data_IF_267287939323
#
_entry.id   IF_267287939323
#
_cell.length_a   1.000
_cell.length_b   1.000
_cell.length_c   1.000
_cell.angle_alpha   90.00
_cell.angle_beta   90.00
_cell.angle_gamma   90.00
#
_symmetry.space_group_name_H-M   'P 1'
#
loop_
_entity.id
_entity.type
_entity.pdbx_description
1 polymer ?
#
# COMPACT_ATOMS: atom_id res chain seq x y z
N UNK A 1 -6.07 36.86 -46.14
CA UNK A 1 -6.18 35.64 -45.83
C UNK A 1 -5.26 34.77 -45.08
N UNK A 2 -4.80 35.19 -43.80
CA UNK A 2 -3.50 34.69 -43.37
C UNK A 2 -3.89 32.86 -42.54
N UNK A 3 -3.56 32.15 -43.12
CA UNK A 3 -3.82 30.68 -42.87
C UNK A 3 -2.72 30.56 -41.57
N UNK A 4 -3.43 30.37 -39.87
CA UNK A 4 -2.64 29.53 -39.33
C UNK A 4 -2.04 28.18 -39.04
N UNK A 5 -1.41 27.67 -38.87
CA UNK A 5 -0.91 26.37 -39.18
C UNK A 5 -0.64 25.77 -37.78
N UNK A 6 -1.81 25.23 -37.60
CA UNK A 6 -1.30 24.54 -35.86
C UNK A 6 -0.88 23.19 -36.04
N UNK A 7 0.80 23.17 -35.42
CA UNK A 7 1.69 22.47 -35.14
C UNK A 7 1.61 21.57 -34.08
N UNK A 8 0.81 20.67 -34.50
CA UNK A 8 0.34 19.24 -33.65
C UNK A 8 1.57 19.06 -33.39
N UNK A 9 2.33 19.12 -31.78
CA UNK A 9 3.38 18.17 -31.76
C UNK A 9 2.85 16.87 -30.73
N UNK A 10 3.26 16.32 -31.68
CA UNK A 10 2.96 14.74 -31.40
C UNK A 10 3.60 14.31 -29.79
N UNK A 11 3.41 14.26 -29.00
CA UNK A 11 4.29 13.82 -27.47
C UNK A 11 5.20 12.16 -28.23
N UNK A 12 5.99 12.50 -28.13
CA UNK A 12 6.66 10.87 -28.63
C UNK A 12 6.60 10.14 -27.36
N UNK A 13 5.84 8.75 -27.78
CA UNK A 13 6.01 7.91 -26.14
C UNK A 13 7.14 7.75 -25.90
N UNK A 14 7.10 8.05 -24.47
CA UNK A 14 8.40 7.52 -23.36
C UNK A 14 8.64 6.15 -23.88
N UNK A 15 9.88 6.15 -23.63
CA UNK A 15 10.30 4.59 -24.15
C UNK A 15 10.23 3.35 -22.50
N UNK A 16 8.81 3.40 -22.56
CA UNK A 16 8.21 2.13 -21.50
C UNK A 16 9.37 1.00 -21.49
N UNK A 17 10.28 1.16 -20.73
CA UNK A 17 10.94 -0.25 -20.35
C UNK A 17 10.23 -1.48 -20.57
N UNK A 18 10.85 -2.53 -20.80
CA UNK A 18 9.99 -3.77 -20.80
C UNK A 18 10.00 -3.75 -19.29
N UNK A 19 8.17 -3.84 -18.93
CA UNK A 19 8.10 -4.06 -17.51
C UNK A 19 8.23 -5.48 -17.32
N UNK A 20 8.46 -5.57 -16.15
CA UNK A 20 9.18 -7.40 -15.46
C UNK A 20 7.73 -7.50 -14.69
N UNK A 21 6.85 -8.85 -15.09
CA UNK A 21 5.74 -9.55 -14.39
C UNK A 21 6.66 -10.90 -13.72
N UNK A 22 5.26 -10.84 -12.97
CA UNK A 22 5.51 -12.38 -11.93
C UNK A 22 6.99 -12.47 -11.05
N UNK A 23 7.59 -11.24 -11.13
CA UNK A 23 8.65 -11.24 -10.08
C UNK A 23 8.84 -10.50 -9.38
N UNK A 24 9.83 -10.23 -8.58
CA UNK A 24 10.16 -9.09 -7.70
C UNK A 24 11.43 -8.27 -9.11
N UNK A 25 11.10 -7.06 -8.92
CA UNK A 25 12.33 -6.31 -9.67
C UNK A 25 12.78 -5.09 -8.30
N UNK A 26 14.16 -5.52 -7.83
CA UNK A 26 14.04 -5.06 -6.39
C UNK A 26 14.69 -3.59 -6.71
N UNK A 27 15.01 -2.68 -7.50
CA UNK A 27 15.19 -1.42 -7.56
C UNK A 27 14.58 -0.80 -9.17
N UNK A 28 13.94 0.25 -8.83
CA UNK A 28 13.64 0.86 -9.97
C UNK A 28 13.47 2.21 -9.34
N UNK A 29 13.90 3.54 -10.30
CA UNK A 29 14.46 4.45 -9.80
C UNK A 29 13.04 5.44 -10.22
N UNK A 30 12.82 6.12 -9.62
CA UNK A 30 11.44 7.37 -9.70
C UNK A 30 11.88 8.40 -11.19
N UNK A 31 11.25 8.33 -12.22
CA UNK A 31 11.28 9.51 -13.03
C UNK A 31 11.50 10.79 -12.33
N UNK A 32 10.47 11.27 -11.71
CA UNK A 32 10.20 12.41 -10.99
C UNK A 32 11.50 12.41 -9.79
N UNK A 33 12.45 11.51 -9.56
CA UNK A 33 13.34 12.02 -8.52
C UNK A 33 14.36 10.37 -8.76
N UNK A 34 15.12 10.50 -9.40
CA UNK A 34 15.60 9.39 -9.46
C UNK A 34 16.66 9.14 -8.35
N UNK A 35 16.73 9.94 -7.55
CA UNK A 35 17.54 9.21 -6.37
C UNK A 35 16.95 8.63 -5.77
N UNK A 36 15.53 8.61 -5.69
CA UNK A 36 14.14 7.91 -5.19
C UNK A 36 14.02 6.53 -5.87
N UNK A 37 13.98 5.44 -5.09
CA UNK A 37 13.90 3.84 -5.77
C UNK A 37 13.19 3.40 -5.15
N UNK A 38 12.22 2.86 -5.83
CA UNK A 38 11.17 1.22 -5.04
C UNK A 38 11.72 -0.31 -5.97
N UNK A 39 11.48 -0.78 -4.84
CA UNK A 39 11.31 -2.26 -5.27
C UNK A 39 9.29 -2.11 -5.77
N UNK A 40 9.12 -3.32 -6.76
CA UNK A 40 7.79 -3.64 -7.66
C UNK A 40 7.70 -5.21 -7.68
N UNK A 41 6.50 -5.64 -7.95
CA UNK A 41 6.01 -6.86 -8.35
C UNK A 41 4.43 -6.25 -9.14
N UNK A 42 4.64 -6.69 -10.27
CA UNK A 42 3.26 -6.94 -11.07
C UNK A 42 2.73 -8.25 -11.34
N UNK A 43 1.44 -8.38 -11.02
CA UNK A 43 0.90 -9.88 -11.53
C UNK A 43 1.37 -10.40 -13.15
N UNK A 44 1.44 -11.74 -13.09
CA UNK A 44 1.65 -12.16 -14.52
C UNK A 44 0.89 -11.90 -15.38
N UNK A 45 -0.73 -11.73 -15.00
CA UNK A 45 -1.95 -11.19 -15.81
C UNK A 45 -1.82 -9.85 -15.84
N UNK A 46 -1.02 -9.14 -15.55
CA UNK A 46 -1.54 -7.79 -15.37
C UNK A 46 -1.11 -7.22 -16.77
N UNK A 47 -2.03 -6.20 -17.22
CA UNK A 47 -2.26 -5.55 -18.85
C UNK A 47 -2.57 -4.12 -18.51
N UNK A 48 -2.32 -3.01 -19.29
CA UNK A 48 -2.40 -1.48 -18.59
C UNK A 48 -3.71 -1.15 -19.35
N UNK A 49 -4.04 -1.93 -20.05
CA UNK A 49 -6.05 -1.90 -20.46
C UNK A 49 -6.90 -2.12 -19.35
N UNK A 50 -6.68 -2.83 -18.24
CA UNK A 50 -7.38 -2.49 -16.96
C UNK A 50 -6.82 -2.06 -16.02
N UNK A 51 -7.62 -1.35 -14.75
CA UNK A 51 -7.00 -0.92 -13.84
C UNK A 51 -6.97 -1.81 -12.73
N UNK A 52 -5.52 -1.96 -12.02
CA UNK A 52 -5.32 -2.67 -10.85
C UNK A 52 -5.21 -2.30 -9.29
N UNK A 53 -5.72 -2.88 -8.42
CA UNK A 53 -5.21 -2.34 -7.03
C UNK A 53 -3.57 -2.20 -7.07
N UNK A 54 -3.39 -1.24 -6.08
CA UNK A 54 -1.70 -1.01 -5.54
C UNK A 54 -1.37 -0.97 -4.63
N UNK A 55 -0.38 -1.83 -3.87
CA UNK A 55 -0.43 -1.69 -1.94
C UNK A 55 1.48 -0.56 -1.97
N UNK A 56 1.28 -0.04 -1.55
CA UNK A 56 2.75 0.96 -1.16
C UNK A 56 3.37 0.06 0.02
N UNK A 57 4.03 -0.24 0.27
CA UNK A 57 4.54 -0.97 1.10
C UNK A 57 5.96 -0.06 1.79
N UNK A 58 6.05 0.15 2.84
CA UNK A 58 7.25 0.93 4.08
C UNK A 58 7.60 0.38 4.68
N UNK A 59 8.94 -0.63 4.55
CA UNK A 59 9.74 -0.69 5.39
C UNK A 59 10.24 0.02 6.65
N UNK A 60 10.64 0.00 7.84
CA UNK A 60 11.65 1.02 8.62
C UNK A 60 12.95 1.03 7.95
N UNK A 61 13.66 0.13 7.40
CA UNK A 61 14.54 -0.17 7.06
C UNK A 61 15.16 0.20 5.73
N UNK A 62 14.37 0.55 4.70
CA UNK A 62 14.70 0.88 3.51
C UNK A 62 14.80 -0.32 3.01
N UNK A 63 14.20 -1.75 3.30
CA UNK A 63 14.15 -2.97 2.83
C UNK A 63 13.02 -3.23 1.42
N UNK A 64 13.01 -2.61 0.79
CA UNK A 64 11.79 -2.65 -0.02
C UNK A 64 11.34 -4.07 -1.09
N UNK A 65 13.21 -4.63 -1.23
CA UNK A 65 12.44 -6.04 -2.13
C UNK A 65 12.26 -7.00 -0.95
N UNK A 66 12.76 -7.00 -0.39
CA UNK A 66 12.04 -7.73 0.89
C UNK A 66 10.64 -7.57 1.42
N UNK A 67 10.42 -6.55 1.79
CA UNK A 67 8.89 -6.15 2.12
C UNK A 67 7.80 -6.50 0.93
N UNK A 68 8.48 -6.16 -0.32
CA UNK A 68 7.21 -6.48 -1.77
C UNK A 68 7.15 -8.14 -1.72
N UNK A 69 8.42 -8.73 -1.61
CA UNK A 69 8.46 -10.36 -1.13
C UNK A 69 7.59 -11.01 -0.06
N UNK A 70 6.98 -10.54 0.91
CA UNK A 70 6.14 -10.47 1.83
C UNK A 70 4.75 -10.37 1.21
N UNK A 71 4.31 -10.13 0.12
CA UNK A 71 2.72 -9.91 0.07
C UNK A 71 3.03 -10.19 -1.48
N UNK A 72 4.21 -10.75 -2.65
CA UNK A 72 4.18 -11.60 -3.71
C UNK A 72 2.89 -12.88 -4.22
N UNK A 73 3.05 -13.59 -3.02
CA UNK A 73 2.10 -14.73 -3.33
C UNK A 73 0.26 -14.41 -3.33
N UNK A 74 0.23 -13.05 -2.11
CA UNK A 74 -0.92 -12.53 -2.16
C UNK A 74 -1.35 -11.64 -3.48
N UNK A 75 -0.41 -11.28 -4.19
CA UNK A 75 -0.47 -10.07 -5.22
C UNK A 75 -0.78 -10.84 -6.15
N UNK A 76 -0.09 -12.19 -6.44
CA UNK A 76 -0.28 -12.94 -8.02
C UNK A 76 -1.86 -13.45 -7.30
N UNK A 77 -2.32 -14.39 -6.48
CA UNK A 77 -3.62 -14.33 -6.07
C UNK A 77 -4.89 -13.27 -6.21
N UNK A 78 -4.80 -12.53 -5.94
CA UNK A 78 -5.83 -11.04 -5.55
C UNK A 78 -5.73 -10.32 -6.96
N UNK A 79 -4.41 -10.40 -7.53
CA UNK A 79 -4.62 -9.07 -8.65
C UNK A 79 -4.01 -7.85 -8.46
N UNK A 80 -2.92 -7.77 -7.30
CA UNK A 80 -2.52 -6.58 -6.44
C UNK A 80 -1.33 -6.09 -7.32
N UNK A 81 -1.23 -4.89 -7.72
CA UNK A 81 0.59 -4.24 -7.81
C UNK A 81 1.17 -4.25 -6.14
N UNK A 82 2.13 -4.50 -6.04
CA UNK A 82 2.98 -4.02 -5.09
C UNK A 82 3.84 -3.33 -5.40
N UNK A 83 4.33 -1.89 -4.93
CA UNK A 83 5.65 -1.18 -4.66
C UNK A 83 6.09 -0.89 -3.30
N UNK A 84 7.36 -0.61 -2.88
CA UNK A 84 7.70 -0.74 -1.96
C UNK A 84 9.09 -0.27 -1.85
N UNK A 85 9.00 1.12 -1.06
CA UNK A 85 10.60 2.40 -1.06
C UNK A 85 11.67 1.53 -0.53
N UNK A 86 12.61 1.72 -1.16
CA UNK A 86 13.58 1.48 -0.59
C UNK A 86 14.34 2.70 -0.33
N UNK A 87 13.52 4.12 0.18
CA UNK A 87 14.46 5.12 1.09
C UNK A 87 13.32 5.27 2.31
N UNK A 88 12.41 5.03 3.01
CA UNK A 88 11.63 5.27 3.59
C UNK A 88 12.15 4.47 4.95
N UNK A 89 12.49 5.09 6.30
CA UNK A 89 13.18 5.09 7.23
C UNK A 89 12.31 5.09 8.79
N UNK A 90 12.41 4.23 9.52
CA UNK A 90 11.87 5.01 11.12
C UNK A 90 13.09 5.51 11.65
N UNK A 91 12.92 6.20 12.77
CA UNK A 91 14.18 7.01 13.93
C UNK A 91 14.48 7.89 13.20
N UNK A 92 14.56 8.52 12.67
CA UNK A 92 15.03 9.91 11.68
C UNK A 92 14.14 10.93 11.70
N UNK A 93 14.80 11.74 10.70
CA UNK A 93 13.78 13.11 10.42
C UNK A 93 12.79 12.96 9.41
N UNK A 94 12.35 13.91 9.14
CA UNK A 94 10.40 12.99 8.36
C UNK A 94 11.09 13.32 6.94
N UNK A 95 11.56 14.12 6.47
CA UNK A 95 12.09 14.61 5.13
C UNK A 95 12.75 13.49 4.11
N UNK A 96 13.26 12.37 4.62
CA UNK A 96 13.72 11.58 3.61
C UNK A 96 12.65 10.35 3.29
N UNK A 97 11.52 10.16 4.26
CA UNK A 97 10.24 9.51 4.21
C UNK A 97 9.27 10.40 3.49
N UNK A 98 9.34 11.82 3.38
CA UNK A 98 8.36 13.03 2.16
C UNK A 98 9.31 12.56 0.98
N UNK A 99 10.54 13.16 0.80
CA UNK A 99 10.85 12.67 -0.37
C UNK A 99 10.83 11.29 -0.92
N UNK A 100 10.47 10.49 -0.25
CA UNK A 100 10.90 8.61 -0.77
C UNK A 100 9.17 8.56 -1.07
N UNK A 101 8.10 9.15 -0.52
CA UNK A 101 6.71 9.68 -0.97
C UNK A 101 6.13 10.30 -2.43
N UNK A 102 6.96 11.61 -2.36
CA UNK A 102 6.63 12.55 -3.52
C UNK A 102 7.36 12.26 -4.51
N UNK A 103 8.31 11.50 -4.48
CA UNK A 103 8.94 10.75 -5.64
C UNK A 103 8.43 9.24 -6.58
N UNK A 104 8.25 8.39 -5.29
CA UNK A 104 7.48 7.21 -5.61
C UNK A 104 6.07 7.48 -6.04
N UNK A 105 5.02 7.96 -5.52
CA UNK A 105 3.82 8.34 -5.21
C UNK A 105 3.33 9.01 -6.98
N UNK A 106 3.89 9.36 -7.68
CA UNK A 106 3.33 10.39 -9.22
C UNK A 106 4.21 9.56 -10.08
N UNK A 107 4.99 8.51 -10.04
CA UNK A 107 5.57 8.03 -10.69
C UNK A 107 5.16 6.68 -10.76
N UNK A 108 4.35 5.87 -9.64
CA UNK A 108 3.91 4.74 -9.59
C UNK A 108 2.46 5.10 -10.28
N UNK A 109 2.19 5.91 -10.46
CA UNK A 109 0.38 6.52 -10.70
C UNK A 109 0.84 6.54 -12.42
N UNK A 110 2.07 7.20 -12.96
CA UNK A 110 2.43 7.68 -14.50
C UNK A 110 2.61 6.00 -15.00
N UNK A 111 3.39 4.81 -14.40
CA UNK A 111 3.68 3.87 -14.74
C UNK A 111 2.67 2.23 -15.08
N UNK A 112 1.92 2.77 -13.63
CA UNK A 112 0.78 1.67 -13.74
C UNK A 112 -0.40 1.86 -13.91
N UNK A 113 -1.21 0.96 -14.59
CA UNK A 113 -2.72 1.28 -15.01
C UNK A 113 -3.60 1.04 -13.22
N UNK A 114 -3.41 1.74 -12.28
CA UNK A 114 -4.12 1.70 -10.86
C UNK A 114 -5.20 2.20 -11.28
N UNK A 115 -6.22 1.87 -10.46
CA UNK A 115 -7.33 1.86 -9.72
C UNK A 115 -7.70 2.57 -8.76
N UNK A 116 -8.32 3.91 -9.46
CA UNK A 116 -8.15 5.23 -8.05
C UNK A 116 -8.84 4.71 -6.37
N UNK A 117 -9.53 3.87 -6.90
CA UNK A 117 -10.52 4.05 -5.82
C UNK A 117 -10.27 2.74 -4.70
N UNK A 118 -8.72 2.27 -5.05
CA UNK A 118 -8.08 1.02 -4.87
C UNK A 118 -6.70 1.18 -4.54
N UNK A 119 -6.06 2.11 -4.17
CA UNK A 119 -4.89 2.11 -3.37
C UNK A 119 -5.14 2.08 -1.94
N UNK A 120 -3.76 1.23 -1.75
CA UNK A 120 -3.51 0.47 -0.39
C UNK A 120 -2.10 0.76 0.10
N UNK A 121 -2.34 1.08 1.63
CA UNK A 121 -0.97 1.58 1.70
C UNK A 121 -0.55 0.65 3.36
N UNK A 122 0.61 0.08 3.40
CA UNK A 122 1.09 -1.02 4.25
C UNK A 122 2.37 -0.48 4.91
N UNK A 123 2.29 -1.10 6.09
CA UNK A 123 4.37 -0.48 6.51
C UNK A 123 4.39 -1.75 8.19
N UNK A 124 5.44 -1.50 7.89
CA UNK A 124 5.95 -2.23 9.56
C UNK A 124 6.80 -1.31 10.71
N UNK A 125 6.16 -0.94 11.55
CA UNK A 125 6.35 -0.21 12.71
C UNK A 125 6.09 0.97 12.22
N UNK A 126 7.81 2.11 12.06
CA UNK A 126 7.44 3.46 11.70
C UNK A 126 6.89 3.59 9.99
N UNK A 127 7.12 2.28 9.51
CA UNK A 127 6.61 1.84 7.95
C UNK A 127 5.10 2.35 7.84
N UNK A 128 4.08 1.44 9.04
CA UNK A 128 2.74 1.63 9.81
C UNK A 128 2.42 2.79 9.81
N UNK A 129 2.79 3.84 10.76
CA UNK A 129 2.85 5.07 11.07
C UNK A 129 2.99 5.79 9.73
N UNK A 130 3.62 5.69 8.73
CA UNK A 130 3.81 6.43 7.60
C UNK A 130 2.23 6.18 6.87
N UNK A 131 2.38 4.64 6.70
CA UNK A 131 1.02 4.51 6.24
C UNK A 131 -0.34 4.70 6.44
N UNK A 132 0.08 5.09 7.58
CA UNK A 132 -1.52 5.53 8.39
C UNK A 132 -1.44 6.48 8.08
N UNK A 133 -0.29 7.91 8.46
CA UNK A 133 -0.59 9.09 8.07
C UNK A 133 -0.53 9.44 6.39
N UNK A 134 -0.06 8.67 5.74
CA UNK A 134 -0.11 8.80 4.29
C UNK A 134 -2.03 8.94 3.60
N UNK A 135 -2.43 7.78 4.77
CA UNK A 135 -3.88 7.50 4.10
C UNK A 135 -4.76 9.10 4.72
N UNK A 136 -4.68 9.14 6.10
CA UNK A 136 -4.57 10.41 6.93
C UNK A 136 -5.13 11.63 5.63
N UNK A 137 -3.91 12.46 5.30
CA UNK A 137 -3.65 13.24 5.06
C UNK A 137 -3.70 13.33 3.23
N UNK A 138 -4.08 12.06 2.64
CA UNK A 138 -4.17 12.36 1.10
C UNK A 138 -5.76 12.13 0.69
N UNK A 139 -6.44 10.84 1.25
CA UNK A 139 -7.79 10.81 0.96
C UNK A 139 -7.63 9.64 0.10
N UNK A 140 -6.90 9.33 -0.69
CA UNK A 140 -6.76 8.68 -1.75
C UNK A 140 -6.29 7.30 -1.20
N UNK A 141 -6.20 6.86 0.29
CA UNK A 141 -6.27 5.47 0.68
C UNK A 141 -6.99 4.93 0.57
N UNK A 142 -7.54 3.62 0.31
CA UNK A 142 -8.76 3.11 0.30
C UNK A 142 -8.73 1.78 1.69
N UNK A 143 -7.36 1.52 1.93
CA UNK A 143 -7.42 0.81 3.05
C UNK A 143 -6.27 1.01 3.53
N UNK A 144 -5.39 0.50 4.82
CA UNK A 144 -3.98 0.77 5.36
C UNK A 144 -4.18 -1.03 6.22
N UNK A 145 -3.15 -1.22 6.30
CA UNK A 145 -2.27 -2.72 6.64
C UNK A 145 -1.40 -2.01 7.83
N UNK A 146 -1.58 -2.31 9.25
CA UNK A 146 -0.72 -1.69 10.07
C UNK A 146 -0.27 -2.42 10.90
N UNK A 147 1.31 -3.01 10.80
CA UNK A 147 2.10 -4.02 11.29
C UNK A 147 2.91 -3.57 12.52
N UNK A 148 2.65 -3.98 13.52
CA UNK A 148 3.19 -3.36 14.68
C UNK A 148 3.40 -1.87 14.79
N UNK A 149 2.77 -0.99 14.14
CA UNK A 149 2.22 -0.01 14.39
C UNK A 149 1.44 1.06 15.68
N UNK A 150 1.64 2.22 15.48
CA UNK A 150 0.94 2.85 16.75
C UNK A 150 1.02 4.24 15.77
N UNK A 151 -0.10 5.29 16.69
CA UNK A 151 -0.62 6.50 15.94
C UNK A 151 0.63 7.22 17.46
N UNK A 152 0.73 8.51 17.22
CA UNK A 152 1.10 9.31 18.01
C UNK A 152 0.54 10.33 18.69
N UNK A 153 -0.70 10.49 18.38
CA UNK A 153 -1.84 10.64 19.36
C UNK A 153 -3.25 10.41 18.86
N UNK A 154 -4.02 8.89 19.34
CA UNK A 154 -4.29 8.32 18.50
C UNK A 154 -6.20 9.20 19.13
N UNK A 155 -5.94 10.63 20.24
CA UNK A 155 -7.75 11.28 20.17
C UNK A 155 -7.73 11.73 18.95
N UNK A 156 -6.40 12.50 18.30
CA UNK A 156 -6.74 13.20 16.87
C UNK A 156 -6.85 12.41 15.67
N UNK A 157 -7.33 11.06 16.05
CA UNK A 157 -8.07 10.30 15.17
C UNK A 157 -9.75 10.72 14.86
N UNK A 158 -9.73 11.26 14.30
CA UNK A 158 -11.26 12.39 14.44
C UNK A 158 -12.44 11.68 12.91
N UNK A 159 -11.64 11.40 11.66
CA UNK A 159 -12.39 10.92 10.70
C UNK A 159 -11.54 10.37 10.06
N UNK A 160 -11.80 8.89 9.65
CA UNK A 160 -10.96 7.56 8.95
C UNK A 160 -12.09 7.69 8.30
N UNK A 161 -11.75 7.95 6.36
CA UNK A 161 -11.81 7.43 5.39
C UNK A 161 -12.03 6.15 4.54
N UNK A 162 -10.86 5.30 4.97
CA UNK A 162 -9.87 4.20 5.27
C UNK A 162 -10.62 3.18 5.56
N UNK A 163 -10.86 1.64 5.22
CA UNK A 163 -10.30 0.71 6.14
C UNK A 163 -9.28 -0.02 6.19
N UNK A 164 -9.24 -0.37 7.97
CA UNK A 164 -7.74 -0.23 8.84
C UNK A 164 -7.84 -2.00 9.12
N UNK A 165 -6.72 -2.62 8.84
CA UNK A 165 -6.18 -4.06 9.19
C UNK A 165 -5.19 -3.40 10.10
N UNK A 166 -5.34 -3.96 11.26
CA UNK A 166 -4.17 -4.06 12.37
C UNK A 166 -3.95 -5.33 12.73
N UNK A 167 -2.48 -5.47 12.95
CA UNK A 167 -1.65 -6.81 13.42
C UNK A 167 -0.71 -6.75 14.00
N UNK A 168 -0.18 -7.10 15.11
CA UNK A 168 0.76 -6.91 15.75
C UNK A 168 1.14 -8.52 16.64
N UNK A 169 2.84 -8.83 17.18
CA UNK A 169 2.98 -9.68 17.47
C UNK A 169 2.66 -9.94 19.01
N UNK A 170 2.33 -10.47 19.52
CA UNK A 170 1.53 -10.82 21.07
C UNK A 170 2.83 -10.42 22.33
N UNK A 171 4.10 -10.75 21.58
CA UNK A 171 4.88 -9.78 22.54
C UNK A 171 5.91 -8.68 21.55
N UNK A 172 5.35 -8.13 20.98
CA UNK A 172 5.22 -6.81 20.35
C UNK A 172 5.06 -5.63 21.48
N UNK A 173 6.31 -5.02 21.84
CA UNK A 173 6.35 -4.16 22.62
C UNK A 173 5.23 -2.57 21.99
N UNK A 174 4.69 -2.61 20.74
CA UNK A 174 4.10 -1.66 20.17
C UNK A 174 2.39 -2.55 20.11
N UNK A 175 2.28 -3.28 21.06
CA UNK A 175 0.91 -4.38 20.72
C UNK A 175 0.26 -3.69 21.29
N UNK A 176 0.16 -2.41 22.72
CA UNK A 176 -0.83 -2.46 23.15
C UNK A 176 -1.58 -0.76 22.59
N UNK A 177 -0.31 -0.04 21.60
CA UNK A 177 -0.55 0.40 20.99
C UNK A 177 -1.31 0.99 19.78
N UNK A 178 -0.89 -0.60 19.34
CA UNK A 178 -1.63 -1.30 17.79
C UNK A 178 -3.27 -1.32 18.68
N UNK A 179 -3.60 -1.87 20.30
CA UNK A 179 -4.51 -1.94 20.05
C UNK A 179 -5.66 -0.43 20.17
N UNK A 180 -4.54 0.61 20.80
CA UNK A 180 -5.52 2.05 20.87
C UNK A 180 -6.16 2.52 19.99
N UNK A 181 -5.58 2.19 18.69
CA UNK A 181 -5.93 2.61 17.04
C UNK A 181 -7.04 1.64 16.82
N UNK A 182 -7.15 0.44 16.78
CA UNK A 182 -8.78 -0.22 17.08
C UNK A 182 -9.53 0.49 18.07
N UNK A 183 -9.20 0.24 19.42
CA UNK A 183 -10.56 1.00 20.38
C UNK A 183 -10.71 2.08 19.88
N UNK A 184 -10.21 3.08 19.57
CA UNK A 184 -10.52 4.57 18.87
C UNK A 184 -11.38 4.06 17.21
N UNK A 185 -11.09 3.08 16.39
CA UNK A 185 -11.46 3.07 15.28
C UNK A 185 -13.05 2.50 15.43
N UNK A 186 -13.18 1.95 16.68
CA UNK A 186 -14.46 1.47 17.15
C UNK A 186 -15.35 2.67 17.64
N UNK A 187 -15.04 3.99 17.90
CA UNK A 187 -15.38 4.61 18.21
C UNK A 187 -15.93 5.60 17.23
N UNK A 188 -15.36 5.48 16.52
CA UNK A 188 -15.84 6.21 14.92
C UNK A 188 -16.44 5.13 14.23
N UNK A 189 -17.04 3.99 14.26
CA UNK A 189 -17.52 3.67 13.88
C UNK A 189 -16.83 3.03 12.53
N UNK A 190 -15.42 3.02 12.22
CA UNK A 190 -15.22 3.22 11.26
C UNK A 190 -14.60 1.60 10.68
N UNK A 191 -14.68 1.00 9.47
CA UNK A 191 -14.35 -0.23 9.30
C UNK A 191 -13.15 -0.79 9.56
N UNK A 192 -12.55 -1.59 10.17
CA UNK A 192 -11.46 -2.18 11.40
C UNK A 192 -11.45 -3.29 11.27
N UNK A 193 -10.06 -4.34 11.11
CA UNK A 193 -10.02 -5.79 11.90
C UNK A 193 -8.42 -5.79 12.73
N UNK A 194 -8.38 -6.31 13.61
CA UNK A 194 -7.11 -6.54 14.57
C UNK A 194 -6.92 -8.42 13.82
N UNK A 195 -5.62 -8.48 14.25
CA UNK A 195 -5.65 -10.10 14.45
C UNK A 195 -3.67 -9.77 15.30
N UNK A 196 -3.68 -10.61 16.24
CA UNK A 196 -2.39 -11.04 16.40
C UNK A 196 -1.75 -12.28 15.98
N UNK A 197 -0.25 -12.26 15.91
CA UNK A 197 0.11 -13.78 15.67
C UNK A 197 1.62 -13.31 16.82
N UNK A 198 1.64 -14.76 16.79
CA UNK A 198 2.99 -15.41 18.20
C UNK A 198 4.49 -14.74 17.49
N UNK A 199 4.85 -13.62 17.91
CA UNK A 199 6.16 -13.23 18.06
C UNK A 199 6.18 -12.08 18.57
N UNK A 200 7.56 -10.94 18.21
CA UNK A 200 8.01 -10.23 18.86
C UNK A 200 7.56 -9.13 17.54
N UNK A 201 8.22 -7.97 17.87
CA UNK A 201 8.31 -6.54 16.67
C UNK A 201 8.82 -7.17 15.50
N UNK A 202 7.98 -7.53 14.28
CA UNK A 202 8.91 -7.51 13.31
C UNK A 202 7.08 -7.82 11.96
N UNK A 203 7.71 -7.89 11.07
CA UNK A 203 6.74 -7.93 10.13
C UNK A 203 6.08 -9.48 10.60
N UNK A 204 4.62 -9.23 10.05
CA UNK A 204 3.77 -10.75 10.39
C UNK A 204 4.15 -11.82 9.62
N UNK A 205 3.76 -12.96 9.80
CA UNK A 205 3.65 -13.95 8.74
C UNK A 205 2.93 -13.69 8.10
N UNK A 206 3.30 -13.67 6.63
CA UNK A 206 2.88 -13.84 4.75
C UNK A 206 1.37 -14.35 4.84
N UNK A 207 1.35 -15.60 5.66
CA UNK A 207 -0.41 -15.86 5.64
C UNK A 207 -1.13 -14.96 6.17
N UNK A 208 -0.91 -14.42 7.12
CA UNK A 208 -1.92 -13.11 7.76
C UNK A 208 -1.48 -11.89 7.26
N UNK A 209 -0.51 -11.43 6.28
CA UNK A 209 -0.28 -10.24 5.22
C UNK A 209 -1.16 -10.92 4.07
N UNK A 210 -1.66 -11.87 3.85
CA UNK A 210 -2.43 -12.56 2.69
C UNK A 210 -4.04 -12.59 3.32
N UNK A 211 -4.31 -12.76 4.45
CA UNK A 211 -5.65 -12.82 4.97
C UNK A 211 -5.54 -11.17 4.62
N UNK A 212 -5.46 -10.29 5.57
CA UNK A 212 -5.36 -8.91 5.23
C UNK A 212 -5.68 -8.20 3.70
N UNK A 213 -5.00 -8.55 2.92
CA UNK A 213 -5.23 -8.14 1.49
C UNK A 213 -6.86 -9.14 0.68
N UNK A 214 -6.44 -10.14 1.55
CA UNK A 214 -8.37 -10.80 1.12
C UNK A 214 -9.23 -10.12 2.41
N UNK A 215 -9.03 -9.58 3.36
CA UNK A 215 -10.55 -8.80 4.24
C UNK A 215 -10.76 -7.58 3.43
N UNK A 216 -9.25 -6.74 2.66
CA UNK A 216 -9.26 -5.34 1.90
C UNK A 216 -10.35 -6.14 0.77
N UNK A 217 -10.01 -6.68 0.10
CA UNK A 217 -10.43 -7.48 -0.95
C UNK A 217 -12.23 -7.24 -0.60
N UNK A 218 -12.89 -8.21 0.22
CA UNK A 218 -14.65 -8.11 1.24
C UNK A 218 -14.80 -6.40 0.90
N UNK A 219 -13.61 -5.69 2.14
CA UNK A 219 -13.97 -4.35 1.74
C UNK A 219 -14.41 -3.73 0.81
N UNK A 220 -13.78 -3.56 -0.77
CA UNK A 220 -13.64 -3.66 -1.95
C UNK A 220 -15.07 -4.04 -2.96
N UNK A 221 -15.51 -5.24 -2.46
CA UNK A 221 -16.88 -6.06 -2.68
C UNK A 221 -17.98 -5.40 -1.90
N UNK A 222 -17.78 -4.95 -1.10
CA UNK A 222 -18.99 -4.34 0.31
C UNK A 222 -18.99 -2.36 -0.43
N UNK A 223 -18.33 -2.07 -1.21
CA UNK A 223 -18.06 -1.09 -2.01
C UNK A 223 -18.44 -0.53 -2.95
N UNK A 224 -18.86 -2.20 -3.65
CA UNK A 224 -19.41 -2.49 -5.40
C UNK A 224 -18.09 -2.17 -6.87
N UNK A 225 -16.55 -1.89 -5.53
CA UNK A 225 -15.27 -1.90 -6.57
C UNK A 225 -14.87 -3.03 -7.33
N UNK A 226 -15.74 -4.08 -6.94
CA UNK A 226 -15.15 -5.29 -7.76
C UNK A 226 -16.44 -6.60 -7.90
N UNK A 227 -16.60 -7.35 -8.56
CA UNK A 227 -18.14 -8.16 -8.83
C UNK A 227 -17.27 -9.28 -7.29
N UNK A 228 -18.84 -9.18 -6.68
CA UNK A 228 -18.83 -10.52 -5.10
C UNK A 228 -18.48 -11.64 -5.95
N UNK A 229 -17.41 -12.50 -4.88
CA UNK A 229 -16.47 -13.22 -4.91
C UNK A 229 -17.44 -14.30 -3.60
N UNK A 230 -18.06 -15.27 -3.90
CA UNK A 230 -18.74 -15.89 -2.76
C UNK A 230 -17.76 -16.85 -1.75
N UNK A 231 -17.25 -16.90 -2.98
CA UNK A 231 -16.04 -18.18 -1.83
C UNK A 231 -15.08 -17.63 -0.78
N UNK A 232 -14.60 -16.33 -1.79
CA UNK A 232 -14.00 -15.32 -0.89
C UNK A 232 -14.35 -15.00 0.08
N UNK A 233 -15.66 -14.00 0.27
CA UNK A 233 -16.45 -13.81 1.51
C UNK A 233 -16.63 -15.29 2.65
N UNK A 234 -16.84 -16.53 2.00
CA UNK A 234 -16.92 -17.42 2.71
C UNK A 234 -15.65 -17.41 3.46
N UNK A 235 -14.70 -17.92 2.98
CA UNK A 235 -13.15 -17.95 3.78
C UNK A 235 -12.84 -16.96 4.40
N UNK A 236 -13.42 -15.63 4.46
CA UNK A 236 -12.86 -14.41 5.15
C UNK A 236 -13.87 -14.24 6.36
N UNK A 237 -14.88 -14.82 6.52
CA UNK A 237 -15.72 -15.14 7.46
C UNK A 237 -15.38 -16.26 8.61
N UNK A 238 -14.20 -17.39 8.21
CA UNK A 238 -14.22 -18.09 9.24
C UNK A 238 -12.74 -18.00 9.88
#
# INVERSE_FOLDING_TARGET
MRAWAFLVLLAAPAVAGTLHKGEIVERLASNVDPSVTYAYYVPEAYTPERQWPVLFVFDPRSRGAMAAELFREAAEEFGWIVVSSNDTRSDGPVEPNARAINGMWPDVHDRFAIAPKRIYATGFSGGAILAFSLAETTNAVAGVISVGGRHDDVARIDNVSFDWFGTAGNTDFNYLETREIEDRLKELDAQWRFESFPGRHRWAPKDLLRRSIEWMEVQAMKRGLRPVDKALVRRALE
#
